data_IF_293202116862
#
_entry.id   IF_293202116862
#
_cell.length_a   1.000
_cell.length_b   1.000
_cell.length_c   1.000
_cell.angle_alpha   90.00
_cell.angle_beta   90.00
_cell.angle_gamma   90.00
#
_symmetry.space_group_name_H-M   'P 1'
#
loop_
_entity.id
_entity.type
_entity.pdbx_description
1 polymer ?
#
# COMPACT_ATOMS: atom_id res chain seq x y z
N UNK A 1 -21.86 -62.36 7.55
CA UNK A 1 -21.09 -61.81 7.92
C UNK A 1 -20.71 -60.38 6.92
N UNK A 2 -21.04 -59.37 7.24
CA UNK A 2 -21.09 -57.88 6.66
C UNK A 2 -19.95 -57.75 6.53
N UNK A 3 -19.31 -57.53 5.11
CA UNK A 3 -17.74 -56.98 3.99
C UNK A 3 -17.96 -55.56 5.40
N UNK A 4 -16.93 -54.97 5.92
CA UNK A 4 -17.30 -54.07 6.72
C UNK A 4 -16.28 -52.90 5.74
N UNK A 5 -17.35 -52.26 5.02
CA UNK A 5 -16.68 -51.37 3.85
C UNK A 5 -15.90 -50.48 4.42
N UNK A 6 -14.58 -50.13 4.10
CA UNK A 6 -13.73 -49.21 5.22
C UNK A 6 -13.64 -48.44 4.57
N UNK A 7 -14.26 -47.58 4.57
CA UNK A 7 -14.35 -45.51 4.85
C UNK A 7 -13.09 -45.35 4.79
N UNK A 8 -12.75 -44.60 3.30
CA UNK A 8 -11.66 -43.77 3.01
C UNK A 8 -11.54 -43.03 5.07
N UNK A 9 -10.21 -42.68 6.07
CA UNK A 9 -11.13 -41.50 6.78
C UNK A 9 -12.07 -40.06 6.36
N UNK A 10 -12.53 -39.43 7.01
CA UNK A 10 -12.59 -38.03 5.87
C UNK A 10 -11.47 -37.62 6.18
N UNK A 11 -11.27 -36.75 4.74
CA UNK A 11 -10.08 -36.27 4.66
C UNK A 11 -10.76 -34.76 5.72
N UNK A 12 -10.03 -34.55 6.70
CA UNK A 12 -10.00 -33.20 7.23
C UNK A 12 -10.01 -31.64 6.43
N UNK A 13 -10.72 -31.26 5.30
CA UNK A 13 -10.86 -30.65 4.98
C UNK A 13 -10.66 -28.83 5.76
N UNK A 14 -9.52 -29.40 6.80
CA UNK A 14 -8.82 -27.92 7.53
C UNK A 14 -7.91 -27.53 6.32
N UNK A 15 -8.28 -27.14 5.66
CA UNK A 15 -8.03 -26.16 4.41
C UNK A 15 -7.87 -24.64 5.00
N UNK A 16 -7.98 -24.45 6.31
CA UNK A 16 -7.26 -22.99 6.45
C UNK A 16 -5.94 -22.44 5.80
N UNK A 17 -6.26 -21.67 4.56
CA UNK A 17 -5.24 -21.29 3.47
C UNK A 17 -4.20 -21.26 4.28
N UNK A 18 -3.59 -21.85 4.64
CA UNK A 18 -2.09 -21.44 5.40
C UNK A 18 -1.01 -20.30 4.36
N UNK A 19 -1.86 -20.10 3.13
CA UNK A 19 -1.05 -19.35 2.01
C UNK A 19 -1.27 -17.92 2.29
N UNK A 20 -2.44 -17.15 2.43
CA UNK A 20 -3.38 -15.78 2.80
C UNK A 20 -2.14 -15.30 3.69
N UNK A 21 -1.67 -15.44 4.90
CA UNK A 21 -1.33 -15.00 5.86
C UNK A 21 0.59 -14.73 4.85
N UNK A 22 1.27 -15.70 4.45
CA UNK A 22 2.42 -15.75 4.12
C UNK A 22 2.39 -15.01 2.99
N UNK A 23 1.56 -14.34 1.62
CA UNK A 23 0.78 -13.50 0.88
C UNK A 23 1.28 -12.02 1.53
N UNK A 24 0.25 -11.68 2.48
CA UNK A 24 0.09 -10.25 2.82
C UNK A 24 1.89 -9.73 3.35
N UNK A 25 2.19 -10.97 4.04
CA UNK A 25 4.00 -11.04 4.67
C UNK A 25 4.67 -10.43 3.58
N UNK A 26 4.58 -11.04 2.30
CA UNK A 26 5.72 -10.78 1.37
C UNK A 26 5.14 -9.77 0.31
N UNK A 27 4.15 -9.36 0.49
CA UNK A 27 3.49 -7.68 0.25
C UNK A 27 4.01 -6.94 0.75
N UNK A 28 3.58 -6.78 2.34
CA UNK A 28 3.78 -5.70 3.24
C UNK A 28 6.19 -5.81 3.19
N UNK A 29 6.47 -6.53 3.07
CA UNK A 29 7.72 -6.60 2.56
C UNK A 29 8.75 -5.84 1.27
N UNK A 30 7.49 -6.38 0.42
CA UNK A 30 7.27 -6.33 -0.95
C UNK A 30 7.76 -4.15 -1.30
N UNK A 31 6.45 -4.11 -0.25
CA UNK A 31 5.78 -2.71 -0.74
C UNK A 31 6.53 -1.66 -0.23
N UNK A 32 7.07 -2.29 1.15
CA UNK A 32 8.89 -1.62 2.11
C UNK A 32 9.29 -1.15 1.16
N UNK A 33 10.12 -2.22 0.48
CA UNK A 33 11.11 -1.95 -0.49
C UNK A 33 10.87 -0.84 -1.35
N UNK A 34 9.51 -1.15 -2.07
CA UNK A 34 8.97 0.21 -3.47
C UNK A 34 8.88 1.33 -2.54
N UNK A 35 8.68 1.53 -1.53
CA UNK A 35 8.44 2.73 -0.56
C UNK A 35 9.98 3.55 -0.90
N UNK A 36 10.99 2.25 -0.39
CA UNK A 36 12.36 3.06 -0.49
C UNK A 36 13.19 3.82 -1.80
N UNK A 37 12.26 3.41 -2.81
CA UNK A 37 12.97 3.55 -4.55
C UNK A 37 12.12 5.07 -4.91
N UNK A 38 11.29 4.86 -3.41
CA UNK A 38 10.42 6.74 -4.35
C UNK A 38 11.39 7.98 -4.02
N UNK A 39 11.35 8.99 -5.30
CA UNK A 39 12.13 10.17 -4.74
C UNK A 39 10.55 10.72 -3.38
N UNK A 40 11.85 12.02 -3.45
CA UNK A 40 11.59 12.98 -2.18
C UNK A 40 9.28 13.86 -2.55
N UNK A 41 9.37 14.19 -3.76
CA UNK A 41 8.08 14.53 -4.49
C UNK A 41 6.97 13.34 -4.31
N UNK A 42 7.17 11.96 -4.64
CA UNK A 42 6.21 11.37 -4.81
C UNK A 42 5.83 10.52 -2.94
N UNK A 43 7.16 10.86 -2.17
CA UNK A 43 7.02 10.06 -0.82
C UNK A 43 6.12 11.47 -0.33
N UNK A 44 6.04 12.56 -0.40
CA UNK A 44 5.61 14.08 -0.12
C UNK A 44 3.67 13.65 -0.75
N UNK A 45 3.96 13.57 -2.16
CA UNK A 45 2.55 13.64 -1.93
C UNK A 45 1.58 12.15 -1.65
N UNK A 46 2.57 10.95 -1.54
CA UNK A 46 1.76 10.25 -1.18
C UNK A 46 1.41 10.22 0.65
N UNK A 47 2.49 10.86 1.25
CA UNK A 47 2.04 11.41 2.64
C UNK A 47 0.83 12.52 3.05
N UNK A 48 0.91 13.34 1.71
CA UNK A 48 -0.39 14.32 1.97
C UNK A 48 -1.77 13.84 2.01
N UNK A 49 -1.94 12.62 0.72
CA UNK A 49 -2.96 11.85 0.34
C UNK A 49 -3.64 11.15 1.35
N UNK A 50 -2.42 10.01 1.95
CA UNK A 50 -2.92 9.45 2.79
C UNK A 50 -2.44 9.29 4.58
N UNK A 51 -1.52 10.20 5.49
CA UNK A 51 -1.64 10.55 6.39
C UNK A 51 -1.96 11.73 6.66
N UNK A 52 -1.67 13.28 5.83
CA UNK A 52 -2.70 14.25 6.25
C UNK A 52 -4.60 14.16 5.74
N UNK A 53 -4.64 13.04 4.73
CA UNK A 53 -5.80 12.96 4.13
C UNK A 53 -6.31 13.90 3.49
N UNK A 54 -5.62 15.11 3.00
CA UNK A 54 -5.57 15.99 2.08
C UNK A 54 -6.38 15.36 0.49
N UNK A 55 -7.80 15.82 0.31
CA UNK A 55 -8.12 16.36 -1.11
C UNK A 55 -7.28 16.20 -2.45
N UNK A 56 -7.12 15.70 -3.49
CA UNK A 56 -6.60 15.88 -4.86
C UNK A 56 -6.69 17.64 -4.84
N UNK A 57 -7.26 17.98 -4.34
CA UNK A 57 -7.76 19.45 -4.85
C UNK A 57 -6.31 20.17 -3.74
N UNK A 58 -6.75 19.83 -2.44
CA UNK A 58 -5.54 20.37 -1.19
C UNK A 58 -4.49 20.60 -1.68
N UNK A 59 -4.17 19.54 -1.89
CA UNK A 59 -2.63 18.87 -2.10
C UNK A 59 -2.28 19.90 -3.58
N UNK A 60 -3.41 19.84 -4.49
CA UNK A 60 -2.84 20.49 -5.84
C UNK A 60 -2.73 21.99 -5.01
N UNK A 61 -3.65 22.80 -4.56
CA UNK A 61 -3.47 23.76 -3.91
C UNK A 61 -2.01 24.19 -3.54
N UNK A 62 -1.93 23.21 -1.97
CA UNK A 62 -0.30 23.36 -1.12
C UNK A 62 0.60 23.34 -2.42
N UNK A 63 0.77 22.46 -3.23
CA UNK A 63 1.67 21.80 -3.89
C UNK A 63 1.75 23.69 -5.03
N UNK A 64 0.94 24.28 -5.48
CA UNK A 64 0.65 25.11 -6.44
C UNK A 64 0.42 24.91 -7.93
N UNK A 65 0.36 24.08 -8.06
CA UNK A 65 -0.39 22.68 -9.53
C UNK A 65 -1.42 22.57 -9.74
N UNK A 66 -1.94 22.31 -10.90
CA UNK A 66 -3.06 22.08 -11.07
C UNK A 66 -3.53 20.46 -10.77
N UNK A 67 -4.92 20.58 -10.46
CA UNK A 67 -5.47 19.45 -9.55
C UNK A 67 -5.54 17.78 -10.32
N UNK A 68 -5.32 18.13 -11.92
CA UNK A 68 -5.22 17.65 -12.95
C UNK A 68 -3.90 16.39 -12.96
N UNK A 69 -2.89 17.40 -12.82
CA UNK A 69 -1.54 16.98 -12.15
C UNK A 69 -1.30 15.85 -10.84
N UNK A 70 -2.11 16.09 -9.68
CA UNK A 70 -2.27 15.40 -8.87
C UNK A 70 -2.64 14.40 -9.06
N UNK A 71 -4.15 14.21 -9.97
CA UNK A 71 -4.29 13.19 -10.04
C UNK A 71 -3.71 11.88 -10.82
N UNK A 72 -3.37 12.73 -11.71
CA UNK A 72 -2.03 11.80 -13.20
C UNK A 72 -0.79 11.14 -12.59
N UNK A 73 -0.03 12.14 -11.50
CA UNK A 73 1.41 11.28 -10.45
C UNK A 73 0.57 10.49 -9.38
N UNK A 74 -0.71 10.92 -8.99
CA UNK A 74 -1.28 9.64 -8.24
C UNK A 74 -1.42 8.18 -8.85
N UNK A 75 -2.49 8.42 -10.24
CA UNK A 75 -1.96 6.98 -10.77
C UNK A 75 -0.85 6.54 -11.50
N UNK A 76 -0.23 7.35 -11.81
CA UNK A 76 1.13 6.76 -11.89
C UNK A 76 2.13 6.23 -11.18
N UNK A 77 1.92 6.66 -10.01
CA UNK A 77 2.48 5.96 -8.40
C UNK A 77 2.20 4.63 -8.34
N UNK A 78 0.76 4.51 -8.71
CA UNK A 78 -0.19 3.27 -8.06
C UNK A 78 0.01 2.40 -9.41
N UNK A 79 0.14 2.79 -10.29
CA UNK A 79 0.77 1.69 -11.47
C UNK A 79 1.98 1.42 -11.35
N UNK A 80 2.79 2.12 -10.76
CA UNK A 80 3.98 1.78 -11.17
C UNK A 80 4.43 0.46 -9.51
N UNK A 81 3.88 0.98 -8.52
CA UNK A 81 3.39 0.26 -7.37
C UNK A 81 2.94 -1.47 -7.94
N UNK A 82 2.00 -0.92 -8.51
CA UNK A 82 1.33 -2.51 -9.13
C UNK A 82 2.45 -3.54 -9.48
N UNK A 83 2.96 -2.59 -10.85
CA UNK A 83 3.70 -3.36 -11.91
C UNK A 83 5.10 -4.18 -10.60
N UNK A 84 5.40 -3.06 -9.53
CA UNK A 84 6.65 -3.75 -8.59
C UNK A 84 6.41 -5.00 -8.13
N UNK A 85 4.87 -4.58 -7.27
CA UNK A 85 4.32 -5.40 -6.27
C UNK A 85 4.30 -6.79 -7.15
N UNK A 86 3.64 -6.52 -8.28
CA UNK A 86 3.25 -7.82 -9.37
C UNK A 86 4.78 -8.59 -9.46
N UNK A 87 5.69 -7.98 -9.98
CA UNK A 87 7.01 -8.58 -10.19
C UNK A 87 7.53 -9.36 -9.13
N UNK A 88 7.69 -8.60 -7.81
CA UNK A 88 8.44 -9.46 -6.67
C UNK A 88 7.19 -10.66 -6.18
N UNK A 89 6.15 -10.19 -6.47
CA UNK A 89 5.22 -11.83 -5.95
C UNK A 89 4.93 -12.80 -6.60
N UNK A 90 5.14 -12.49 -8.21
CA UNK A 90 5.07 -13.22 -9.24
C UNK A 90 6.63 -14.05 -8.87
N UNK A 91 7.77 -13.93 -8.52
CA UNK A 91 9.60 -13.94 -8.31
C UNK A 91 8.80 -14.95 -6.86
N UNK A 92 8.47 -14.49 -5.90
CA UNK A 92 7.90 -15.27 -4.86
C UNK A 92 7.32 -16.52 -5.06
N UNK A 93 6.54 -16.68 -6.17
CA UNK A 93 5.58 -17.68 -6.38
C UNK A 93 4.31 -17.96 -6.34
N UNK A 94 3.76 -16.40 -6.09
CA UNK A 94 2.67 -16.30 -6.31
C UNK A 94 2.31 -16.27 -7.50
N UNK A 95 0.74 -17.03 -7.57
CA UNK A 95 -0.23 -17.11 -8.60
C UNK A 95 -1.65 -16.94 -8.89
N UNK A 96 -1.73 -15.89 -7.81
CA UNK A 96 -3.15 -15.58 -7.49
C UNK A 96 -3.43 -14.49 -8.50
N UNK A 97 -5.09 -14.56 -8.53
CA UNK A 97 -5.48 -13.53 -9.92
C UNK A 97 -5.55 -12.02 -9.74
N UNK A 98 -5.32 -11.47 -8.58
CA UNK A 98 -5.21 -10.44 -8.71
C UNK A 98 -4.52 -9.76 -7.20
N UNK A 99 -3.87 -8.63 -7.12
CA UNK A 99 -3.19 -8.64 -6.15
C UNK A 99 -3.69 -6.83 -6.00
N UNK A 100 -4.29 -6.35 -6.59
CA UNK A 100 -5.11 -5.40 -5.97
C UNK A 100 -5.85 -5.69 -4.67
N UNK A 101 -6.20 -6.62 -4.17
CA UNK A 101 -6.93 -7.11 -3.33
C UNK A 101 -5.89 -6.38 -1.83
N UNK A 102 -4.50 -7.17 -2.09
CA UNK A 102 -3.88 -6.78 -0.84
C UNK A 102 -3.14 -5.62 -1.01
N UNK A 103 -3.24 -5.08 -1.89
CA UNK A 103 -2.87 -3.55 -2.26
C UNK A 103 -3.82 -2.51 -1.43
N UNK A 104 -5.07 -3.04 -1.66
CA UNK A 104 -6.18 -1.81 -0.60
C UNK A 104 -6.47 -2.17 1.06
N UNK A 105 -5.67 -3.57 1.38
CA UNK A 105 -5.87 -3.84 2.45
C UNK A 105 -4.06 -3.31 3.39
N UNK A 106 -3.02 -4.18 2.38
CA UNK A 106 -2.01 -3.62 3.27
C UNK A 106 -1.07 -2.46 2.85
N UNK A 107 -1.49 -1.52 2.09
CA UNK A 107 -0.51 -0.61 1.77
C UNK A 107 -1.04 0.76 2.55
N UNK A 108 -2.47 0.62 3.38
CA UNK A 108 -2.43 1.50 4.27
C UNK A 108 -1.69 1.43 5.16
N UNK A 109 -1.44 0.25 6.05
CA UNK A 109 -0.42 0.28 7.19
C UNK A 109 1.01 -0.03 7.07
N UNK A 110 1.49 -0.28 5.81
CA UNK A 110 2.92 -0.26 5.08
C UNK A 110 3.04 1.23 5.15
N UNK A 111 2.32 2.45 4.86
CA UNK A 111 2.60 3.77 4.51
C UNK A 111 2.58 4.41 6.00
N UNK A 112 1.94 3.80 6.83
CA UNK A 112 1.34 4.32 8.33
C UNK A 112 2.82 4.17 9.13
N UNK A 113 3.28 3.05 8.79
CA UNK A 113 4.36 2.37 9.36
C UNK A 113 5.64 2.86 8.82
N UNK A 114 5.62 3.29 7.33
CA UNK A 114 7.13 4.10 6.76
C UNK A 114 7.30 5.24 8.07
N UNK A 115 8.80 4.90 8.08
CA UNK A 115 9.33 6.38 8.80
C UNK A 115 9.75 6.98 7.68
N UNK A 116 10.03 6.84 6.75
CA UNK A 116 10.10 8.17 5.65
C UNK A 116 8.43 8.47 5.60
N UNK A 117 6.97 8.36 5.78
CA UNK A 117 6.13 8.80 5.44
C UNK A 117 5.31 9.27 7.15
N UNK A 118 6.19 9.58 8.14
CA UNK A 118 5.79 9.66 9.15
C UNK A 118 5.54 11.04 9.12
N UNK A 119 4.85 11.48 10.13
CA UNK A 119 4.82 12.74 10.14
C UNK A 119 5.85 13.90 10.47
N UNK A 120 6.65 13.75 11.00
CA UNK A 120 7.94 14.17 11.01
C UNK A 120 8.53 14.02 9.46
N UNK A 121 8.43 13.32 9.00
CA UNK A 121 9.49 13.09 7.95
C UNK A 121 8.52 14.45 6.38
N UNK A 122 7.56 13.98 7.10
CA UNK A 122 6.88 14.78 5.95
C UNK A 122 6.91 16.31 6.53
N UNK A 123 6.77 16.61 7.57
CA UNK A 123 6.67 18.17 7.60
C UNK A 123 8.23 18.49 7.49
N UNK A 124 9.52 17.99 7.66
CA UNK A 124 10.54 18.15 6.73
C UNK A 124 10.86 18.46 5.38
N UNK A 125 10.06 17.53 5.17
CA UNK A 125 9.79 17.54 2.94
C UNK A 125 9.58 19.45 2.57
N UNK A 126 8.06 19.42 3.65
CA UNK A 126 7.41 20.59 3.61
C UNK A 126 7.71 21.67 3.46
N UNK A 127 9.13 21.81 5.03
CA UNK A 127 9.69 22.84 4.90
C UNK A 127 10.68 23.00 4.16
N UNK A 128 11.40 21.75 3.31
CA UNK A 128 12.19 21.79 2.45
C UNK A 128 11.86 22.86 1.02
N UNK A 129 10.23 22.78 0.86
CA UNK A 129 9.81 23.20 -0.11
C UNK A 129 8.89 24.44 0.15
N UNK A 130 9.08 25.05 1.37
CA UNK A 130 9.21 26.44 1.95
C UNK A 130 7.11 26.32 2.14
N UNK A 131 7.09 24.94 2.72
CA UNK A 131 5.06 24.78 2.49
C UNK A 131 5.09 24.49 4.16
N UNK A 132 4.37 24.67 5.02
CA UNK A 132 3.66 24.54 6.20
C UNK A 132 1.64 23.82 5.95
N UNK A 133 1.82 22.30 6.39
CA UNK A 133 0.34 21.64 7.02
C UNK A 133 0.21 22.25 7.80
N UNK A 134 -1.11 23.17 8.05
CA UNK A 134 -1.80 23.44 9.57
C UNK A 134 -2.50 22.26 9.94
N UNK A 135 -1.81 21.61 11.22
CA UNK A 135 -2.18 20.28 12.01
C UNK A 135 -4.45 20.34 12.21
N UNK A 136 -4.99 21.70 11.44
CA UNK A 136 -5.93 21.64 12.25
C UNK A 136 -7.21 21.16 11.26
N UNK A 137 -6.69 20.61 10.07
CA UNK A 137 -7.63 19.97 9.16
C UNK A 137 -8.43 18.90 9.75
N UNK A 138 -8.08 18.43 10.65
CA UNK A 138 -8.88 17.18 11.13
C UNK A 138 -9.78 17.64 12.20
N UNK A 139 -11.32 17.10 11.81
CA UNK A 139 -12.33 17.53 12.93
C UNK A 139 -13.20 18.48 12.55
N UNK A 140 -14.37 18.63 11.32
CA UNK A 140 -15.62 18.90 11.89
C UNK A 140 -16.40 17.18 11.50
#
# INVERSE_FOLDING_TARGET
MPDEELLPPPRSETETLPNSEHWHEVFREAASCWLLTLGVDDLLLLGLRWRYRLSQREVAQLLGVHEGTISRRISQLRDRCLDYLTQRLEQAGWTGEDISVLLYQEMGQVLLESPRCSARALAQLLTRHGLTVSQDSSIS
#
